data_IF_241080686288
#
_entry.id   IF_241080686288
#
_cell.length_a   1.000
_cell.length_b   1.000
_cell.length_c   1.000
_cell.angle_alpha   90.00
_cell.angle_beta   90.00
_cell.angle_gamma   90.00
#
_symmetry.space_group_name_H-M   'P 1'
#
loop_
_entity.id
_entity.type
_entity.pdbx_description
1 polymer ?
#
# COMPACT_ATOMS: atom_id res chain seq x y z
N UNK A 1 19.14 -15.01 7.74
CA UNK A 1 18.64 -15.94 7.19
C UNK A 1 18.74 -15.73 5.53
N UNK A 2 18.60 -16.53 4.71
CA UNK A 2 18.60 -16.57 3.68
C UNK A 2 17.68 -17.28 2.64
N UNK A 3 16.84 -16.41 2.10
CA UNK A 3 15.62 -16.94 1.14
C UNK A 3 15.77 -17.30 -0.32
N UNK A 4 16.05 -18.15 -1.40
CA UNK A 4 16.18 -18.55 -2.85
C UNK A 4 14.90 -17.79 -3.94
N UNK A 5 15.20 -17.14 -4.76
CA UNK A 5 14.21 -16.21 -5.37
C UNK A 5 13.67 -17.29 -6.17
N UNK A 6 12.82 -16.96 -7.32
CA UNK A 6 12.35 -17.14 -8.37
C UNK A 6 13.12 -17.28 -9.73
N UNK A 7 14.55 -16.38 -9.09
CA UNK A 7 15.71 -16.09 -10.67
C UNK A 7 16.92 -16.90 -9.93
N UNK A 8 16.73 -18.21 -9.06
CA UNK A 8 17.63 -18.81 -8.21
C UNK A 8 18.66 -17.40 -7.91
N UNK A 9 18.07 -16.59 -7.29
CA UNK A 9 19.01 -15.62 -6.29
C UNK A 9 19.32 -15.71 -5.23
N UNK A 10 20.08 -15.32 -4.13
CA UNK A 10 19.49 -14.97 -3.01
C UNK A 10 18.92 -13.66 -2.37
N UNK A 11 18.13 -14.18 -1.35
CA UNK A 11 17.69 -12.79 -0.45
C UNK A 11 17.68 -12.75 0.74
N UNK A 12 18.81 -12.02 1.44
CA UNK A 12 19.43 -12.19 2.60
C UNK A 12 18.07 -11.35 3.51
N UNK A 13 17.58 -12.29 4.21
CA UNK A 13 16.71 -11.38 4.94
C UNK A 13 16.90 -11.63 6.49
N UNK A 14 16.38 -10.18 6.93
CA UNK A 14 17.01 -9.62 8.32
C UNK A 14 16.14 -9.99 9.37
N UNK A 15 14.68 -10.17 8.83
CA UNK A 15 13.67 -10.32 10.35
C UNK A 15 12.58 -10.34 9.48
N UNK A 16 11.62 -11.10 10.26
CA UNK A 16 9.89 -10.94 9.29
C UNK A 16 8.97 -10.57 10.44
N UNK A 17 7.91 -10.26 10.38
CA UNK A 17 6.82 -9.85 11.11
C UNK A 17 5.36 -10.17 10.53
N UNK A 18 4.62 -10.46 11.72
CA UNK A 18 3.17 -10.80 11.30
C UNK A 18 2.27 -9.52 11.11
N UNK A 19 1.93 -9.09 9.99
CA UNK A 19 1.03 -7.93 9.87
C UNK A 19 -0.15 -8.21 9.23
N UNK A 20 -0.57 -7.45 10.07
CA UNK A 20 -2.33 -7.29 9.37
C UNK A 20 -2.04 -5.69 8.54
N UNK A 21 -2.38 -6.06 7.05
CA UNK A 21 -2.82 -4.56 5.95
C UNK A 21 -3.72 -4.56 5.33
N UNK A 22 -4.32 -3.73 5.73
CA UNK A 22 -5.53 -3.34 5.25
C UNK A 22 -5.46 -2.10 4.28
N UNK A 23 -6.32 -2.22 3.52
CA UNK A 23 -6.90 -1.26 2.41
C UNK A 23 -8.15 -0.41 2.23
N UNK A 24 -8.84 0.48 1.86
CA UNK A 24 -9.38 0.97 1.65
C UNK A 24 -10.02 1.49 0.28
N UNK A 25 -11.71 1.41 -0.22
CA UNK A 25 -11.79 1.46 -0.98
C UNK A 25 -12.51 3.22 -1.21
N UNK A 26 -12.14 3.66 -2.61
CA UNK A 26 -12.99 4.82 -2.56
C UNK A 26 -14.42 4.65 -2.00
N UNK A 27 -15.42 3.80 -2.69
CA UNK A 27 -16.62 3.57 -1.64
C UNK A 27 -16.72 3.17 0.08
N UNK A 28 -15.45 3.84 0.68
CA UNK A 28 -15.35 3.12 1.85
C UNK A 28 -15.35 1.88 2.86
N UNK A 29 -15.60 1.04 1.47
CA UNK A 29 -15.04 -0.73 2.06
C UNK A 29 -13.42 -0.52 2.74
N UNK A 30 -13.42 -1.61 3.93
CA UNK A 30 -11.96 -1.37 3.99
C UNK A 30 -11.94 -3.19 3.75
N UNK A 31 -11.23 -3.73 3.26
CA UNK A 31 -10.71 -4.73 2.94
C UNK A 31 -9.00 -4.92 4.14
N UNK A 32 -8.76 -6.04 4.60
CA UNK A 32 -7.98 -6.66 5.14
C UNK A 32 -7.20 -8.32 5.28
N UNK A 33 -5.80 -8.11 5.06
CA UNK A 33 -5.10 -9.30 5.02
C UNK A 33 -4.17 -9.52 5.74
N UNK A 34 -3.72 -10.86 6.66
CA UNK A 34 -3.16 -11.21 7.27
C UNK A 34 -1.62 -11.58 6.34
N UNK A 35 -0.46 -11.15 6.83
CA UNK A 35 0.43 -11.08 5.60
C UNK A 35 1.92 -11.47 6.56
N UNK A 36 2.80 -12.65 6.63
CA UNK A 36 4.48 -12.60 7.19
C UNK A 36 5.33 -11.73 6.19
N UNK A 37 5.86 -10.62 6.85
CA UNK A 37 6.09 -9.82 5.79
C UNK A 37 7.85 -9.76 6.53
N UNK A 38 8.61 -9.65 5.05
CA UNK A 38 9.80 -10.38 5.42
C UNK A 38 10.70 -8.67 5.27
N UNK A 39 11.73 -9.00 6.36
CA UNK A 39 13.00 -7.44 5.80
C UNK A 39 13.97 -8.14 5.18
N UNK A 40 14.65 -6.89 3.93
CA UNK A 40 15.67 -7.38 3.18
C UNK A 40 16.43 -6.05 2.92
N UNK A 41 17.75 -6.23 3.27
CA UNK A 41 18.83 -4.93 2.65
C UNK A 41 18.83 -4.76 1.13
N UNK A 42 18.07 -5.83 0.45
CA UNK A 42 18.48 -5.90 -1.02
C UNK A 42 17.51 -5.06 -1.98
N UNK A 43 16.23 -4.28 -1.11
CA UNK A 43 15.34 -3.75 -1.53
C UNK A 43 14.78 -2.75 -0.64
N UNK A 44 14.83 -1.23 -1.08
CA UNK A 44 13.67 -0.26 -0.41
C UNK A 44 12.11 -0.75 -1.13
N UNK A 45 11.95 -1.19 -1.48
CA UNK A 45 10.35 -1.53 -2.08
C UNK A 45 9.50 -2.61 -0.92
N UNK A 46 8.85 -2.66 -1.11
CA UNK A 46 7.81 -3.57 -0.53
C UNK A 46 6.89 -4.05 -1.74
N UNK A 47 7.26 -5.74 -1.68
CA UNK A 47 6.13 -6.62 -2.45
C UNK A 47 4.99 -7.53 -1.97
N UNK A 48 3.93 -7.57 -2.83
CA UNK A 48 3.19 -8.05 -2.13
C UNK A 48 2.62 -9.51 -2.91
N UNK A 49 2.47 -10.53 -2.25
CA UNK A 49 1.83 -11.23 -2.90
C UNK A 49 0.61 -11.40 -3.60
N UNK A 50 0.44 -12.45 -4.65
CA UNK A 50 -0.56 -12.24 -5.52
C UNK A 50 -1.72 -12.91 -4.81
N UNK A 51 -1.43 -13.60 -4.14
CA UNK A 51 -2.77 -13.71 -2.87
C UNK A 51 -3.22 -12.61 -2.14
N UNK A 52 -1.91 -12.01 -1.04
CA UNK A 52 -2.78 -10.63 -0.83
C UNK A 52 -3.33 -9.68 -1.91
N UNK A 53 -2.71 -9.64 -2.95
CA UNK A 53 -3.84 -8.12 -3.37
C UNK A 53 -5.06 -8.86 -3.68
N UNK A 54 -5.11 -10.44 -3.90
CA UNK A 54 -6.47 -10.58 -4.25
C UNK A 54 -7.13 -10.21 -2.73
N UNK A 55 -7.08 -10.84 -1.85
CA UNK A 55 -7.28 -10.53 -0.63
C UNK A 55 -7.94 -8.86 -0.55
N UNK A 56 -7.05 -8.01 -0.97
CA UNK A 56 -7.20 -6.51 -0.63
C UNK A 56 -8.11 -6.22 -1.93
N UNK A 57 -8.21 -6.98 -2.70
CA UNK A 57 -9.65 -6.55 -4.18
C UNK A 57 -8.27 -5.93 -4.79
N UNK A 58 -7.14 -6.01 -4.87
CA UNK A 58 -6.20 -4.83 -5.86
C UNK A 58 -6.16 -6.14 -7.48
N UNK A 59 -6.52 -6.96 -7.36
CA UNK A 59 -6.26 -8.26 -8.48
C UNK A 59 -7.62 -8.86 -8.39
N UNK A 60 -8.31 -9.49 -9.70
CA UNK A 60 -8.75 -10.61 -10.01
C UNK A 60 -8.34 -11.97 -9.12
N UNK A 61 -8.99 -12.84 -8.78
CA UNK A 61 -8.24 -14.30 -8.34
C UNK A 61 -7.88 -15.10 -9.60
N UNK A 62 -8.39 -14.59 -11.39
CA UNK A 62 -8.40 -15.49 -12.19
C UNK A 62 -6.74 -14.43 -12.97
N UNK A 63 -5.84 -13.94 -12.45
CA UNK A 63 -4.93 -13.00 -12.27
C UNK A 63 -3.65 -14.00 -12.38
N UNK A 64 -2.45 -14.28 -13.19
CA UNK A 64 -2.53 -13.47 -14.60
C UNK A 64 -2.98 -14.44 -15.41
N UNK A 65 -4.37 -14.10 -15.98
CA UNK A 65 -5.07 -15.12 -16.77
C UNK A 65 -4.39 -14.44 -18.38
N UNK A 66 -3.59 -14.81 -19.49
CA UNK A 66 -3.87 -14.98 -20.87
C UNK A 66 -4.59 -14.27 -21.46
N UNK A 67 -5.02 -13.42 -22.31
CA UNK A 67 -5.72 -12.58 -23.08
C UNK A 67 -6.75 -12.16 -22.25
N UNK A 68 -6.75 -11.53 -20.68
CA UNK A 68 -8.06 -11.13 -19.88
C UNK A 68 -7.81 -9.54 -19.64
N UNK A 69 -6.80 -9.29 -20.79
CA UNK A 69 -6.42 -7.50 -20.49
C UNK A 69 -6.65 -6.76 -21.81
N UNK A 70 -7.03 -7.46 -22.70
CA UNK A 70 -7.81 -6.89 -23.89
C UNK A 70 -8.92 -6.10 -23.81
N UNK A 71 -9.58 -6.30 -22.79
CA UNK A 71 -10.99 -5.94 -22.69
C UNK A 71 -11.36 -4.50 -22.20
N UNK A 72 -10.56 -3.75 -21.45
CA UNK A 72 -10.53 -3.14 -20.43
C UNK A 72 -10.48 -1.44 -20.94
N UNK A 73 -9.59 -1.78 -22.35
CA UNK A 73 -9.84 -0.13 -23.22
C UNK A 73 -10.75 -0.16 -23.96
N UNK A 74 -11.99 0.63 -23.49
CA UNK A 74 -12.99 1.02 -24.00
C UNK A 74 -12.84 2.84 -23.37
N UNK A 75 -12.09 3.73 -23.30
CA UNK A 75 -12.25 4.84 -23.44
C UNK A 75 -12.76 5.49 -24.43
N UNK A 76 -13.36 6.10 -24.95
CA UNK A 76 -13.85 6.64 -26.19
C UNK A 76 -13.21 7.80 -25.74
N UNK A 77 -11.91 8.07 -25.98
CA UNK A 77 -11.32 9.85 -25.99
C UNK A 77 -11.54 10.20 -27.58
N UNK A 78 -12.82 11.29 -26.89
CA UNK A 78 -13.14 12.11 -28.48
C UNK A 78 -11.82 13.26 -28.49
N UNK A 79 -11.38 13.17 -29.67
CA UNK A 79 -10.24 14.58 -29.43
C UNK A 79 -10.49 15.94 -29.68
N UNK A 80 -10.31 16.46 -28.04
CA UNK A 80 -10.76 17.82 -28.30
C UNK A 80 -9.25 18.57 -28.81
N UNK A 81 -9.04 19.00 -29.43
CA UNK A 81 -7.84 19.82 -30.44
C UNK A 81 -8.22 21.37 -29.42
N UNK A 82 -6.89 21.25 -28.45
CA UNK A 82 -6.95 22.86 -27.84
C UNK A 82 -5.08 22.30 -26.99
N UNK A 83 -4.68 23.60 -27.48
CA UNK A 83 -3.47 23.97 -27.27
C UNK A 83 -2.97 23.70 -25.65
N UNK A 84 -1.46 23.62 -24.83
CA UNK A 84 -1.52 23.48 -23.57
C UNK A 84 -1.32 25.17 -23.41
N UNK A 85 -2.51 24.91 -21.93
CA UNK A 85 -2.07 26.23 -21.51
C UNK A 85 -0.64 26.12 -20.34
N UNK A 86 0.37 27.06 -20.17
CA UNK A 86 1.15 27.38 -19.07
C UNK A 86 0.11 27.22 -17.59
N UNK A 87 1.02 25.63 -17.21
CA UNK A 87 0.50 25.81 -15.82
C UNK A 87 1.05 26.71 -14.77
N UNK A 88 0.56 27.15 -13.70
CA UNK A 88 0.77 28.24 -12.70
C UNK A 88 1.61 27.15 -11.77
N UNK A 89 2.53 27.82 -11.35
CA UNK A 89 3.36 26.21 -10.36
C UNK A 89 3.32 26.79 -8.96
N UNK A 90 3.07 25.73 -7.97
CA UNK A 90 2.40 25.75 -7.02
C UNK A 90 3.79 26.36 -6.03
N UNK A 91 3.43 27.65 -5.37
CA UNK A 91 4.29 28.09 -4.46
C UNK A 91 4.82 27.30 -3.27
N UNK A 92 5.90 26.55 -3.28
CA UNK A 92 6.39 25.54 -2.16
C UNK A 92 6.89 26.77 -1.15
N UNK A 93 6.62 26.73 0.26
CA UNK A 93 7.25 27.50 1.06
C UNK A 93 8.64 26.89 1.07
N UNK A 94 9.77 27.72 0.83
CA UNK A 94 10.70 27.68 1.26
C UNK A 94 11.52 26.98 2.43
N UNK A 95 11.50 25.26 1.96
CA UNK A 95 12.26 24.60 3.65
C UNK A 95 13.39 25.51 4.54
N UNK A 96 13.20 26.23 5.32
CA UNK A 96 14.22 26.91 6.63
C UNK A 96 14.68 25.51 6.98
N UNK A 97 15.68 25.13 7.15
CA UNK A 97 16.42 24.58 7.78
C UNK A 97 17.24 24.84 9.14
N UNK A 98 16.64 24.08 9.94
CA UNK A 98 16.38 23.98 10.94
C UNK A 98 15.97 22.83 12.38
N UNK A 99 16.51 21.94 12.87
CA UNK A 99 16.35 20.98 13.92
C UNK A 99 15.46 19.08 12.98
N UNK A 100 16.25 18.23 13.45
CA UNK A 100 15.79 17.08 13.63
C UNK A 100 14.52 16.43 14.17
N UNK A 101 13.93 15.62 13.11
CA UNK A 101 12.83 15.52 13.25
C UNK A 101 13.11 13.58 13.55
N UNK A 102 12.86 13.46 15.27
CA UNK A 102 12.69 11.80 15.82
C UNK A 102 11.22 11.62 15.42
N UNK A 103 11.30 10.43 14.36
CA UNK A 103 10.33 9.71 14.14
C UNK A 103 9.61 8.77 14.80
N UNK A 104 8.84 9.65 15.84
CA UNK A 104 7.53 9.22 16.78
C UNK A 104 6.43 8.21 16.22
N UNK A 105 6.90 6.50 16.00
CA UNK A 105 6.52 5.89 16.01
C UNK A 105 5.21 5.67 16.91
N UNK A 106 3.75 6.33 17.17
CA UNK A 106 2.83 5.83 17.89
C UNK A 106 2.19 4.62 17.88
N UNK A 107 2.44 3.60 18.51
CA UNK A 107 1.85 2.67 19.09
C UNK A 107 0.75 2.65 19.49
N UNK A 108 -0.61 2.27 18.87
CA UNK A 108 -1.90 3.04 19.29
C UNK A 108 -2.44 1.80 20.09
N UNK A 109 -2.18 2.46 21.55
CA UNK A 109 -2.73 1.05 22.67
C UNK A 109 -3.95 1.34 22.17
N UNK A 110 -5.11 0.42 22.08
CA UNK A 110 -6.20 0.21 22.30
C UNK A 110 -6.63 -0.14 23.82
N UNK A 111 -7.18 0.70 24.68
CA UNK A 111 -8.39 0.98 25.57
C UNK A 111 -9.34 1.58 25.31
N UNK A 112 -10.32 0.33 25.68
CA UNK A 112 -11.77 0.62 25.11
C UNK A 112 -12.69 1.67 26.65
N UNK A 113 -13.31 2.18 26.49
CA UNK A 113 -14.05 3.10 27.78
C UNK A 113 -14.99 1.53 27.84
N UNK A 114 -14.95 1.63 29.47
CA UNK A 114 -15.83 0.68 30.63
C UNK A 114 -16.92 1.41 31.24
N UNK A 115 -18.52 1.05 30.38
CA UNK A 115 -19.82 1.88 30.69
C UNK A 115 -20.26 0.64 31.54
N UNK A 116 -20.01 0.95 33.23
CA UNK A 116 -20.99 0.48 34.30
C UNK A 116 -21.65 1.60 35.05
N UNK A 117 -22.63 1.61 34.77
CA UNK A 117 -23.84 2.10 35.49
C UNK A 117 -23.96 1.99 36.63
N UNK A 118 -23.89 2.38 37.98
CA UNK A 118 -24.49 1.84 39.35
C UNK A 118 -25.37 2.97 39.40
N UNK A 119 -26.40 2.49 39.33
CA UNK A 119 -27.89 2.63 40.29
C UNK A 119 -28.28 1.39 41.38
N UNK A 120 -27.91 2.10 42.89
CA UNK A 120 -29.00 1.43 43.72
C UNK A 120 -28.19 2.10 45.11
#
# INVERSE_FOLDING_TARGET
MKMTAANRGTIDIIGALALRISGTSPSKNRLATHQMVYFTTATDRMFLSKQACVALGMLPPSFPTIGETSNLHSTSDEPATGAPAPYPAPAYPACSAHHHPTYSCQLFSATGPQSTDASS
#
